data_IF_852635106918
#
_entry.id   IF_852635106918
#
_cell.length_a   1.000
_cell.length_b   1.000
_cell.length_c   1.000
_cell.angle_alpha   90.00
_cell.angle_beta   90.00
_cell.angle_gamma   90.00
#
_symmetry.space_group_name_H-M   'P 1'
#
loop_
_entity.id
_entity.type
_entity.pdbx_description
1 polymer ?
#
# COMPACT_ATOMS: atom_id res chain seq x y z
N UNK A 1 6.65 -15.99 15.44
CA UNK A 1 7.92 -15.70 14.59
C UNK A 1 8.53 -16.81 13.79
N UNK A 2 9.18 -17.49 14.68
CA UNK A 2 10.17 -18.56 14.22
C UNK A 2 9.57 -19.98 13.78
N UNK A 3 8.46 -19.91 14.01
CA UNK A 3 7.53 -21.26 13.35
C UNK A 3 6.90 -20.67 11.88
N UNK A 4 6.75 -19.58 11.64
CA UNK A 4 6.76 -19.43 10.42
C UNK A 4 8.21 -19.27 9.40
N UNK A 5 8.66 -18.66 10.42
CA UNK A 5 10.26 -18.86 9.72
C UNK A 5 10.73 -20.56 8.79
N UNK A 6 10.88 -21.21 10.26
CA UNK A 6 11.18 -22.65 9.44
C UNK A 6 9.98 -23.31 9.00
N UNK A 7 8.81 -22.32 8.22
CA UNK A 7 7.44 -23.21 7.29
C UNK A 7 8.30 -22.26 6.13
N UNK A 8 8.80 -21.02 6.13
CA UNK A 8 9.30 -20.31 4.64
C UNK A 8 10.35 -21.54 4.51
N UNK A 9 11.15 -21.69 5.04
CA UNK A 9 12.48 -22.04 4.49
C UNK A 9 12.46 -23.76 4.64
N UNK A 10 11.47 -24.70 4.73
CA UNK A 10 10.64 -25.72 4.09
C UNK A 10 10.40 -25.59 2.76
N UNK A 11 9.64 -24.79 2.82
CA UNK A 11 8.81 -24.41 1.30
C UNK A 11 10.04 -23.96 0.33
N UNK A 12 11.12 -22.84 0.94
CA UNK A 12 12.32 -22.84 -0.35
C UNK A 12 12.94 -24.20 -0.54
N UNK A 13 13.06 -25.38 0.26
CA UNK A 13 13.68 -26.02 0.27
C UNK A 13 12.75 -27.15 -0.54
N UNK A 14 11.29 -26.91 -0.65
CA UNK A 14 10.28 -27.81 -1.35
C UNK A 14 10.26 -27.49 -2.81
N UNK A 15 11.00 -26.05 -3.43
CA UNK A 15 11.06 -24.92 -4.65
C UNK A 15 12.57 -25.70 -5.21
N UNK A 16 13.36 -25.86 -4.75
CA UNK A 16 14.69 -26.12 -4.63
C UNK A 16 14.52 -27.26 -5.08
N UNK A 17 13.78 -28.54 -4.58
CA UNK A 17 13.87 -29.79 -5.08
C UNK A 17 13.14 -29.94 -6.76
N UNK A 18 11.38 -29.04 -6.51
CA UNK A 18 11.13 -29.59 -7.85
C UNK A 18 11.83 -28.82 -8.88
N UNK A 19 12.23 -28.01 -8.57
CA UNK A 19 13.25 -27.11 -10.09
C UNK A 19 14.19 -27.84 -9.98
N UNK A 20 15.30 -28.79 -9.34
CA UNK A 20 16.18 -29.93 -9.83
C UNK A 20 15.37 -30.45 -10.68
N UNK A 21 14.02 -31.48 -10.07
CA UNK A 21 13.95 -32.43 -10.76
C UNK A 21 12.69 -31.63 -12.24
N UNK A 22 12.63 -30.43 -12.16
CA UNK A 22 12.56 -29.91 -13.84
C UNK A 22 13.73 -29.85 -14.39
N UNK A 23 14.48 -29.53 -14.16
CA UNK A 23 16.35 -29.56 -15.11
C UNK A 23 16.10 -30.79 -15.41
N UNK A 24 16.13 -31.89 -15.00
CA UNK A 24 16.38 -33.26 -15.16
C UNK A 24 15.11 -33.75 -16.01
N UNK A 25 14.16 -33.70 -15.89
CA UNK A 25 13.18 -33.76 -17.03
C UNK A 25 13.34 -33.10 -17.91
N UNK A 26 13.73 -31.50 -18.34
CA UNK A 26 14.17 -30.84 -19.06
C UNK A 26 15.01 -31.60 -20.26
N UNK A 27 16.13 -31.89 -19.40
CA UNK A 27 17.40 -32.31 -19.87
C UNK A 27 17.18 -33.94 -20.90
N UNK A 28 16.52 -34.48 -20.24
CA UNK A 28 15.71 -35.61 -20.64
C UNK A 28 15.03 -35.78 -21.96
N UNK A 29 14.30 -34.71 -21.69
CA UNK A 29 13.02 -34.49 -22.85
C UNK A 29 14.44 -33.73 -24.45
N UNK A 30 14.68 -32.76 -23.76
CA UNK A 30 15.66 -32.13 -24.56
C UNK A 30 16.97 -33.21 -25.43
N UNK A 31 17.32 -34.14 -24.72
CA UNK A 31 18.16 -35.44 -25.03
C UNK A 31 17.62 -36.35 -26.25
N UNK A 32 15.96 -36.42 -25.68
CA UNK A 32 14.84 -37.46 -26.67
C UNK A 32 15.18 -36.58 -27.98
N UNK A 33 14.69 -35.50 -28.03
CA UNK A 33 13.96 -34.65 -29.18
C UNK A 33 15.14 -35.22 -30.22
N UNK A 34 16.36 -35.06 -30.72
CA UNK A 34 17.20 -35.71 -32.02
C UNK A 34 17.09 -37.29 -31.94
N UNK A 35 17.07 -37.46 -30.85
CA UNK A 35 17.38 -38.78 -31.08
C UNK A 35 15.55 -39.94 -31.56
N UNK A 36 14.62 -38.65 -31.15
CA UNK A 36 13.44 -39.32 -32.18
C UNK A 36 13.49 -39.29 -33.90
N UNK A 37 14.06 -37.98 -33.90
CA UNK A 37 14.58 -38.08 -35.55
C UNK A 37 15.09 -38.82 -36.00
N UNK A 38 15.81 -39.24 -35.39
CA UNK A 38 16.97 -40.86 -36.14
C UNK A 38 16.40 -41.87 -35.72
N UNK A 39 14.95 -41.94 -35.21
CA UNK A 39 14.10 -43.57 -34.71
C UNK A 39 15.24 -44.02 -33.92
N UNK A 40 15.93 -43.39 -33.04
CA UNK A 40 16.41 -44.34 -31.97
C UNK A 40 15.91 -44.22 -30.90
N UNK A 41 14.86 -43.75 -30.56
CA UNK A 41 13.96 -43.98 -29.62
C UNK A 41 12.74 -43.84 -30.29
N UNK A 42 11.37 -44.32 -29.77
CA UNK A 42 9.98 -44.74 -30.14
C UNK A 42 9.35 -42.86 -30.22
N UNK A 43 8.49 -42.66 -30.94
CA UNK A 43 7.89 -41.08 -30.19
C UNK A 43 7.03 -41.44 -29.11
N UNK A 44 6.29 -42.45 -28.43
CA UNK A 44 5.65 -42.56 -27.65
C UNK A 44 7.01 -42.14 -26.76
N UNK A 45 8.19 -42.56 -26.30
CA UNK A 45 9.29 -42.31 -24.70
C UNK A 45 9.25 -40.89 -24.97
N UNK A 46 9.40 -40.06 -26.37
CA UNK A 46 9.45 -38.40 -26.53
C UNK A 46 8.60 -38.06 -25.88
N UNK A 47 7.40 -38.45 -26.49
CA UNK A 47 6.06 -37.65 -25.39
C UNK A 47 5.51 -38.02 -24.51
N UNK A 48 6.38 -39.45 -23.71
CA UNK A 48 6.26 -39.68 -22.34
C UNK A 48 7.10 -38.26 -21.30
N UNK A 49 8.81 -38.42 -21.97
CA UNK A 49 10.05 -37.61 -21.53
C UNK A 49 9.14 -35.55 -21.46
N UNK A 50 8.65 -35.69 -22.69
CA UNK A 50 7.73 -34.00 -22.90
C UNK A 50 6.75 -33.88 -21.77
N UNK A 51 5.78 -34.83 -21.15
CA UNK A 51 4.61 -34.89 -20.70
C UNK A 51 5.11 -35.17 -18.70
N UNK A 52 6.49 -35.41 -18.69
CA UNK A 52 7.21 -35.37 -17.70
C UNK A 52 8.28 -34.13 -17.12
N UNK A 53 8.13 -33.35 -18.09
CA UNK A 53 8.87 -32.22 -18.28
C UNK A 53 7.66 -30.91 -17.80
N UNK A 54 6.20 -31.07 -18.36
CA UNK A 54 5.42 -30.03 -18.45
C UNK A 54 4.69 -30.53 -17.18
N UNK A 55 4.70 -31.70 -16.35
CA UNK A 55 4.11 -31.86 -15.10
C UNK A 55 4.88 -31.09 -13.98
N UNK A 56 6.77 -31.51 -14.10
CA UNK A 56 7.95 -31.26 -13.32
C UNK A 56 7.71 -29.25 -13.52
N UNK A 57 7.23 -28.81 -14.63
CA UNK A 57 6.86 -27.06 -14.95
C UNK A 57 5.77 -27.12 -13.47
N UNK A 58 4.95 -27.53 -14.12
CA UNK A 58 3.53 -27.23 -13.05
C UNK A 58 4.07 -27.54 -11.39
N UNK A 59 4.58 -28.50 -11.33
CA UNK A 59 5.18 -28.45 -9.62
C UNK A 59 5.97 -27.37 -8.85
N UNK A 60 6.90 -26.91 -9.83
CA UNK A 60 7.45 -26.04 -9.76
C UNK A 60 6.61 -24.40 -9.59
N UNK A 61 5.71 -24.25 -10.31
CA UNK A 61 4.58 -23.27 -9.93
C UNK A 61 3.90 -23.54 -8.84
N UNK A 62 3.24 -24.58 -8.46
CA UNK A 62 2.89 -25.11 -7.55
C UNK A 62 4.04 -25.19 -6.15
N UNK A 63 4.94 -25.19 -6.02
CA UNK A 63 5.76 -24.99 -4.77
C UNK A 63 6.50 -23.55 -4.97
N UNK A 64 6.42 -22.79 -6.06
CA UNK A 64 6.35 -21.24 -5.68
C UNK A 64 5.08 -20.74 -5.23
N UNK A 65 3.90 -20.72 -5.44
CA UNK A 65 3.06 -20.50 -4.85
C UNK A 65 2.96 -20.55 -3.28
N UNK A 66 3.57 -21.98 -2.92
CA UNK A 66 3.11 -22.70 -1.83
C UNK A 66 4.74 -21.40 -0.65
N UNK A 67 5.58 -21.07 -1.40
CA UNK A 67 6.37 -20.48 -0.40
C UNK A 67 6.06 -18.95 -0.58
N UNK A 68 5.31 -18.28 -1.88
CA UNK A 68 4.92 -17.06 -1.53
C UNK A 68 3.43 -16.97 -0.34
N UNK A 69 3.15 -18.00 -0.16
CA UNK A 69 2.12 -17.95 0.88
C UNK A 69 2.69 -18.14 2.26
N UNK A 70 3.79 -18.75 2.47
CA UNK A 70 4.80 -18.74 3.76
C UNK A 70 5.33 -17.88 3.58
N UNK A 71 6.15 -16.80 2.44
CA UNK A 71 6.39 -15.53 2.93
C UNK A 71 5.37 -14.75 3.10
N UNK A 72 4.44 -14.54 2.72
CA UNK A 72 2.98 -13.67 3.46
C UNK A 72 3.29 -13.86 4.65
N UNK A 73 2.90 -15.26 5.07
CA UNK A 73 2.90 -15.64 6.81
C UNK A 73 3.87 -14.70 7.77
N UNK A 74 5.09 -15.03 7.05
CA UNK A 74 6.36 -14.14 8.01
C UNK A 74 6.29 -12.58 7.87
N UNK A 75 5.57 -12.08 6.85
CA UNK A 75 4.86 -10.59 6.64
C UNK A 75 4.18 -10.21 7.96
N UNK A 76 2.79 -11.08 7.77
CA UNK A 76 1.75 -11.17 8.83
C UNK A 76 2.10 -11.25 10.44
N UNK A 77 3.47 -11.32 10.74
CA UNK A 77 4.11 -11.71 11.81
C UNK A 77 4.65 -10.08 12.47
N UNK A 78 4.89 -8.98 11.68
CA UNK A 78 5.18 -8.00 11.91
C UNK A 78 3.99 -7.45 11.52
N UNK A 79 3.02 -6.43 12.52
CA UNK A 79 2.63 -5.43 12.60
C UNK A 79 3.35 -3.74 12.08
N UNK A 80 3.15 -3.88 10.69
CA UNK A 80 2.97 -2.36 10.26
C UNK A 80 2.66 -1.58 10.36
N UNK A 81 2.70 -0.06 10.22
CA UNK A 81 1.89 1.02 10.09
C UNK A 81 1.36 0.78 8.64
N UNK A 82 0.13 0.79 8.15
CA UNK A 82 -0.23 1.00 6.57
C UNK A 82 -0.55 2.50 6.23
N UNK A 83 0.09 3.64 7.13
CA UNK A 83 0.69 5.21 6.52
C UNK A 83 1.80 5.51 6.78
N UNK A 84 2.49 6.21 6.30
CA UNK A 84 3.85 7.55 6.92
C UNK A 84 3.06 8.27 7.89
N UNK A 85 3.93 7.89 9.16
CA UNK A 85 3.45 9.17 10.34
C UNK A 85 4.01 9.23 11.41
N UNK A 86 3.49 10.22 12.40
CA UNK A 86 4.02 10.12 13.91
C UNK A 86 3.18 8.67 14.48
N UNK A 87 3.71 8.19 15.17
CA UNK A 87 3.16 7.26 16.18
C UNK A 87 2.82 7.68 17.08
N UNK A 88 1.76 7.66 18.15
CA UNK A 88 1.33 7.90 19.51
C UNK A 88 1.70 6.85 20.21
N UNK A 89 1.30 7.20 21.88
CA UNK A 89 1.28 6.27 22.77
C UNK A 89 0.79 4.66 22.58
N UNK A 90 1.42 3.55 23.04
CA UNK A 90 0.51 2.26 22.97
C UNK A 90 -0.04 2.60 24.22
N UNK A 91 -1.16 1.73 23.34
CA UNK A 91 -2.17 1.61 23.81
C UNK A 91 -2.43 0.08 25.00
N UNK A 92 -1.45 -0.82 24.60
CA UNK A 92 -1.37 -2.08 25.26
C UNK A 92 0.71 -1.94 25.46
N UNK A 93 0.44 -2.97 26.67
CA UNK A 93 1.78 -2.83 27.76
C UNK A 93 3.16 -3.99 26.62
N UNK A 94 4.05 -3.58 26.70
CA UNK A 94 4.74 -4.93 26.50
C UNK A 94 4.47 -6.37 27.21
N UNK A 95 4.62 -7.26 26.25
CA UNK A 95 3.61 -8.89 26.54
C UNK A 95 2.59 -9.42 26.60
N UNK A 96 1.53 -8.34 26.50
CA UNK A 96 0.54 -8.71 26.47
C UNK A 96 -0.56 -9.75 25.27
N UNK A 97 -1.14 -10.30 26.05
CA UNK A 97 -1.63 -10.74 24.56
C UNK A 97 -2.49 -10.11 23.54
N UNK A 98 -2.26 -9.97 22.23
CA UNK A 98 -2.92 -9.15 21.13
C UNK A 98 -3.18 -10.12 20.11
N UNK A 99 -4.87 -9.96 19.69
CA UNK A 99 -5.79 -10.84 18.98
C UNK A 99 -6.22 -10.01 17.91
N UNK A 100 -6.10 -10.70 16.42
CA UNK A 100 -6.45 -10.26 15.34
C UNK A 100 -8.24 -9.61 15.78
N UNK A 101 -8.41 -8.46 15.09
CA UNK A 101 -9.71 -7.98 15.55
C UNK A 101 -10.18 -6.98 16.16
N UNK A 102 -9.32 -7.05 17.48
CA UNK A 102 -9.51 -6.55 18.74
C UNK A 102 -10.12 -4.81 18.22
N UNK A 103 -11.04 -4.72 19.42
CA UNK A 103 -11.19 -3.20 19.39
C UNK A 103 -10.96 -2.30 19.70
N UNK A 104 -9.67 -2.59 20.41
CA UNK A 104 -8.72 -1.94 21.20
C UNK A 104 -7.38 -1.55 19.97
N UNK A 105 -7.02 -0.54 19.73
CA UNK A 105 -5.72 -0.24 18.62
C UNK A 105 -4.64 -0.32 19.27
N UNK A 106 -3.86 -1.00 19.23
CA UNK A 106 -1.90 -0.72 19.42
C UNK A 106 -1.85 0.39 19.60
N UNK A 107 -1.36 1.37 18.84
CA UNK A 107 -1.25 2.49 18.77
C UNK A 107 -2.04 3.42 17.91
N UNK A 108 -2.10 4.80 17.64
CA UNK A 108 -2.41 5.52 16.53
C UNK A 108 -1.54 5.87 15.86
N UNK A 109 -1.57 5.83 14.52
CA UNK A 109 -0.53 6.81 13.83
C UNK A 109 -1.49 7.73 13.27
N UNK A 110 -0.45 9.22 13.13
CA UNK A 110 -1.28 9.95 12.32
C UNK A 110 -0.27 10.72 11.61
N UNK A 111 -0.88 10.92 9.91
CA UNK A 111 0.22 11.89 9.21
C UNK A 111 -0.03 13.33 9.66
N UNK A 112 0.74 13.88 9.69
CA UNK A 112 1.21 15.18 9.94
C UNK A 112 1.49 16.10 8.80
N UNK A 113 2.64 15.10 7.84
CA UNK A 113 2.11 16.03 6.54
C UNK A 113 1.79 15.19 5.34
N UNK A 114 1.14 16.02 4.87
CA UNK A 114 0.51 16.89 4.56
C UNK A 114 -0.64 17.28 5.98
N UNK A 115 -1.08 18.90 6.55
CA UNK A 115 -1.70 18.58 7.56
C UNK A 115 -3.48 19.35 7.28
N UNK A 116 -4.22 19.34 7.34
CA UNK A 116 -5.59 19.51 7.21
C UNK A 116 -5.97 20.82 8.42
N UNK A 117 -6.31 21.60 7.60
CA UNK A 117 -7.29 22.93 8.77
C UNK A 117 -8.29 22.79 8.01
N UNK A 118 -9.58 22.48 9.03
CA UNK A 118 -11.32 22.59 8.67
C UNK A 118 -11.67 24.00 9.35
N UNK A 119 -12.24 24.74 8.26
CA UNK A 119 -12.48 26.34 8.68
C UNK A 119 -14.18 26.24 8.02
N UNK A 120 -14.86 26.50 9.45
CA UNK A 120 -16.45 26.54 8.69
C UNK A 120 -16.84 28.01 8.85
N UNK A 121 -17.32 28.47 7.51
CA UNK A 121 -17.48 29.73 6.69
C UNK A 121 -19.42 29.21 6.83
N UNK A 122 -20.01 30.49 6.31
CA UNK A 122 -21.47 30.68 6.37
C UNK A 122 -21.27 30.78 4.62
N UNK A 123 -22.74 29.91 4.19
CA UNK A 123 -22.52 30.08 2.94
C UNK A 123 -22.56 30.78 1.86
N UNK A 124 -23.50 32.25 2.38
CA UNK A 124 -22.74 33.62 1.95
C UNK A 124 -22.01 33.97 1.77
N UNK A 125 -20.66 33.81 2.77
CA UNK A 125 -19.46 33.90 2.61
C UNK A 125 -18.54 32.96 1.29
N UNK A 126 -19.09 31.44 1.59
CA UNK A 126 -18.71 30.70 0.59
C UNK A 126 -18.91 31.33 -0.75
N UNK A 127 -20.18 31.52 -1.37
CA UNK A 127 -20.54 32.07 -2.46
C UNK A 127 -19.51 33.56 -3.12
N UNK A 128 -19.08 34.25 -2.02
CA UNK A 128 -18.31 35.42 -1.78
C UNK A 128 -16.63 35.20 -2.47
N UNK A 129 -16.62 34.27 -1.67
CA UNK A 129 -15.17 33.36 -2.15
C UNK A 129 -15.02 33.06 -3.49
N UNK A 130 -15.78 31.87 -3.68
CA UNK A 130 -16.30 31.01 -5.33
C UNK A 130 -16.32 32.08 -6.54
N UNK A 131 -17.09 33.68 -5.58
CA UNK A 131 -17.33 34.44 -7.10
C UNK A 131 -15.75 35.28 -7.17
N UNK A 132 -15.23 35.89 -6.32
CA UNK A 132 -13.89 36.31 -5.85
C UNK A 132 -12.62 35.17 -6.59
N UNK A 133 -12.68 33.91 -6.66
CA UNK A 133 -11.70 33.40 -7.17
C UNK A 133 -12.04 32.78 -8.82
N UNK A 134 -13.73 32.95 -9.40
CA UNK A 134 -14.31 32.59 -10.76
C UNK A 134 -13.59 34.33 -11.68
N UNK A 135 -13.72 34.88 -10.61
CA UNK A 135 -13.06 36.56 -11.54
C UNK A 135 -11.74 36.93 -11.64
N UNK A 136 -10.76 36.32 -10.83
CA UNK A 136 -9.66 36.09 -10.67
C UNK A 136 -8.89 37.20 -9.75
N UNK A 137 -9.61 37.54 -8.42
CA UNK A 137 -9.45 38.40 -7.37
C UNK A 137 -8.68 37.91 -6.88
N UNK A 138 -8.10 36.27 -6.48
CA UNK A 138 -7.32 35.39 -5.55
C UNK A 138 -6.63 35.02 -6.41
N UNK A 139 -5.74 34.69 -5.96
CA UNK A 139 -4.47 34.16 -6.87
C UNK A 139 -5.06 32.32 -6.93
N UNK A 140 -4.78 31.80 -7.66
CA UNK A 140 -5.12 30.31 -7.78
C UNK A 140 -3.83 30.03 -7.59
N UNK A 141 -4.05 28.55 -7.37
CA UNK A 141 -2.47 27.55 -7.19
C UNK A 141 -2.94 27.54 -8.46
N UNK A 142 -1.67 26.90 -8.93
CA UNK A 142 -1.47 26.43 -10.48
C UNK A 142 -1.99 25.06 -10.49
N UNK A 143 -2.67 24.79 -11.18
CA UNK A 143 -3.82 23.46 -11.95
C UNK A 143 -4.81 23.03 -11.30
N UNK A 144 -5.37 24.04 -10.14
CA UNK A 144 -6.09 23.39 -9.29
C UNK A 144 -7.65 24.74 -9.28
N UNK A 145 -8.76 24.18 -8.72
CA UNK A 145 -9.85 25.01 -8.29
C UNK A 145 -9.25 25.10 -6.80
N UNK A 146 -8.28 25.61 -6.41
CA UNK A 146 -7.95 25.89 -5.16
C UNK A 146 -7.68 27.67 -4.86
N UNK A 147 -7.69 27.84 -3.74
CA UNK A 147 -7.28 29.60 -3.18
C UNK A 147 -6.28 29.00 -2.58
N UNK A 148 -4.96 30.04 -2.68
CA UNK A 148 -3.78 30.03 -1.79
C UNK A 148 -4.74 30.78 -0.56
N UNK A 149 -4.06 30.36 0.77
CA UNK A 149 -3.99 30.54 2.10
C UNK A 149 -2.82 30.98 2.84
N UNK A 150 -2.88 31.83 3.53
CA UNK A 150 -2.27 31.98 4.81
C UNK A 150 -2.77 31.41 5.71
N UNK A 151 -1.81 30.91 7.09
CA UNK A 151 -2.02 30.45 8.39
C UNK A 151 -1.60 30.92 9.19
N UNK A 152 -2.20 31.64 10.34
CA UNK A 152 -1.55 32.35 11.26
C UNK A 152 -2.12 31.99 12.24
N UNK A 153 -1.15 31.43 13.32
CA UNK A 153 -0.26 30.65 14.27
C UNK A 153 -1.23 31.05 15.57
N UNK A 154 -1.28 30.73 16.81
CA UNK A 154 -1.78 30.85 18.37
C UNK A 154 -0.97 32.17 18.57
N UNK A 155 0.50 32.05 18.15
CA UNK A 155 1.53 33.35 19.04
C UNK A 155 1.66 34.66 17.98
N UNK A 156 0.63 34.80 17.27
CA UNK A 156 0.24 35.49 15.91
C UNK A 156 1.37 35.63 14.90
N UNK A 157 2.12 34.77 14.86
CA UNK A 157 3.07 34.41 13.71
C UNK A 157 2.47 33.73 12.43
N UNK A 158 2.78 34.56 10.92
CA UNK A 158 2.27 33.76 10.19
C UNK A 158 3.55 32.02 9.59
N UNK A 159 2.54 31.07 9.29
CA UNK A 159 3.27 30.19 8.98
C UNK A 159 3.95 30.36 7.72
N UNK A 160 4.84 29.53 7.52
CA UNK A 160 6.14 29.93 5.85
C UNK A 160 5.31 29.58 5.21
N UNK A 161 4.78 27.96 5.25
CA UNK A 161 4.38 27.22 4.18
C UNK A 161 2.88 27.79 3.96
N UNK A 162 2.61 28.27 2.03
CA UNK A 162 1.11 28.19 1.91
C UNK A 162 0.42 26.90 1.66
N UNK A 163 -0.72 27.44 2.34
CA UNK A 163 -1.48 26.51 2.24
C UNK A 163 -2.77 25.87 0.61
N UNK A 164 -3.73 25.28 0.34
CA UNK A 164 -4.33 25.13 -0.75
C UNK A 164 -6.01 25.19 0.12
N UNK A 165 -6.36 25.72 -0.02
CA UNK A 165 -7.69 25.67 0.09
C UNK A 165 -9.05 25.59 -0.88
N UNK A 166 -9.67 24.02 -0.56
CA UNK A 166 -10.14 22.98 -1.63
C UNK A 166 -11.75 23.15 -1.36
N UNK A 167 -11.98 23.56 -2.29
CA UNK A 167 -13.73 23.71 -2.51
C UNK A 167 -14.74 22.43 -2.94
N UNK A 168 -13.56 21.07 -2.84
CA UNK A 168 -14.63 20.03 -3.28
C UNK A 168 -15.45 19.01 -2.11
N UNK A 169 -15.52 19.36 -1.05
CA UNK A 169 -16.73 19.16 0.02
C UNK A 169 -17.58 20.17 0.69
N UNK A 170 -18.18 20.31 -0.72
CA UNK A 170 -19.32 20.86 0.07
C UNK A 170 -20.68 20.86 0.84
N UNK A 171 -20.61 20.29 2.22
CA UNK A 171 -22.02 19.87 2.90
C UNK A 171 -22.26 21.25 3.56
N UNK A 172 -23.28 21.57 3.47
CA UNK A 172 -24.15 22.74 4.15
C UNK A 172 -24.54 21.98 5.09
N UNK A 173 -24.39 22.42 6.80
CA UNK A 173 -25.56 22.18 7.27
C UNK A 173 -26.41 22.39 7.57
N UNK A 174 -28.33 22.47 6.97
CA UNK A 174 -28.71 22.82 7.54
C UNK A 174 -29.71 23.28 8.53
N UNK A 175 -29.08 23.25 9.52
CA UNK A 175 -29.58 23.89 10.64
C UNK A 175 -28.94 25.21 11.14
N UNK A 176 -27.66 25.19 10.65
CA UNK A 176 -26.49 26.51 10.83
C UNK A 176 -26.79 27.12 9.41
N UNK A 177 -26.53 26.47 8.58
CA UNK A 177 -26.33 27.32 7.12
C UNK A 177 -24.43 27.47 7.04
N UNK A 178 -23.75 26.37 7.76
CA UNK A 178 -22.70 26.32 7.35
C UNK A 178 -22.11 25.68 6.80
N UNK A 179 -21.19 25.80 6.39
CA UNK A 179 -19.91 25.18 5.65
C UNK A 179 -18.87 24.69 6.21
N UNK A 180 -18.22 23.72 5.78
CA UNK A 180 -16.99 23.51 6.39
C UNK A 180 -16.06 23.17 5.33
N UNK A 181 -14.73 24.42 5.04
CA UNK A 181 -14.15 24.47 4.08
C UNK A 181 -12.55 23.53 4.93
N UNK A 182 -11.93 22.95 3.47
CA UNK A 182 -10.90 21.88 3.97
C UNK A 182 -9.37 22.56 3.78
N UNK A 183 -8.62 23.61 4.12
CA UNK A 183 -7.45 24.04 3.54
C UNK A 183 -6.07 22.60 4.32
N UNK A 184 -5.52 22.72 3.25
CA UNK A 184 -4.27 21.34 3.28
C UNK A 184 -2.65 22.44 3.02
N UNK A 185 -1.74 22.05 4.10
CA UNK A 185 -1.33 23.10 4.52
C UNK A 185 0.22 21.40 3.97
N UNK A 186 1.47 21.92 3.91
CA UNK A 186 2.59 21.06 4.04
C UNK A 186 3.24 21.28 5.44
N UNK A 187 3.67 20.24 5.81
CA UNK A 187 3.83 20.68 7.85
C UNK A 187 5.48 19.81 7.23
N UNK A 188 6.65 19.89 6.80
CA UNK A 188 7.69 19.24 6.29
C UNK A 188 8.62 19.52 8.21
N UNK A 189 8.50 20.70 8.38
CA UNK A 189 9.09 20.73 9.65
C UNK A 189 8.30 20.19 11.00
N UNK A 190 7.19 19.82 11.16
CA UNK A 190 6.26 19.30 11.88
C UNK A 190 5.62 20.24 13.41
N UNK A 191 5.88 21.35 12.63
CA UNK A 191 5.62 22.25 13.50
C UNK A 191 3.62 22.82 13.82
N UNK A 192 2.83 21.92 12.80
CA UNK A 192 1.35 21.74 13.03
C UNK A 192 1.58 20.63 14.19
N UNK A 193 0.53 20.76 14.68
CA UNK A 193 0.06 19.45 15.37
C UNK A 193 -1.63 19.35 15.27
#
# INVERSE_FOLDING_TARGET
PKLYQASLDSQKAALARAQAQQKTAALLAERYKPLVATRAVSQQTYDNAVATRDQAVADVMSAKAALDTARINVVYTKVLSPIDGIIGRSSVTEGALVTANQATALAAVQQIDPIYVDVTQSSVQLLRLQNALSSGQLKKAEGEQAALVTLTLEDGSQYTQQGKLQFSEVTVDPGTGSVTLRAVFPNPDRRLL
#
